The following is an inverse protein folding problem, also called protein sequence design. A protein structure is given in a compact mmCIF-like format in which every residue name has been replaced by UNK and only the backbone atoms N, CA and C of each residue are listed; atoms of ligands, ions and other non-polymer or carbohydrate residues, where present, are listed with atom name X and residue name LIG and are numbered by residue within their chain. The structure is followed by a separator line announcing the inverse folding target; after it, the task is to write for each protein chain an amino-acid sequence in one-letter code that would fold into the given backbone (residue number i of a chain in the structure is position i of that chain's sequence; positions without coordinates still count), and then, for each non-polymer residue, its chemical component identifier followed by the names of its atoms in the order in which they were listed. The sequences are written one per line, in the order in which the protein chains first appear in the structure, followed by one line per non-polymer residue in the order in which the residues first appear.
data_IF_214953234955
#
_entry.id   IF_214953234955
#
_cell.length_a   1.000
_cell.length_b   1.000
_cell.length_c   1.000
_cell.angle_alpha   90.00
_cell.angle_beta   90.00
_cell.angle_gamma   90.00
#
_symmetry.space_group_name_H-M   'P 1'
#
loop_
_entity.id
_entity.type
_entity.pdbx_description
1 polymer ?
#
# COMPACT_ATOMS: atom_id res chain seq x y z
N UNK A 1 -7.10 -37.58 9.69
CA UNK A 1 -7.58 -37.54 8.14
C UNK A 1 -6.50 -37.13 7.90
N UNK A 2 -5.33 -38.04 6.89
CA UNK A 2 -4.11 -37.38 6.50
C UNK A 2 -4.83 -36.31 5.50
N UNK A 3 -4.13 -34.99 5.30
CA UNK A 3 -4.50 -33.82 3.91
C UNK A 3 -3.59 -34.42 3.24
N UNK A 4 -4.19 -34.59 2.04
CA UNK A 4 -3.90 -34.64 0.36
C UNK A 4 -3.01 -33.98 0.23
N UNK A 5 -1.71 -33.93 -0.34
CA UNK A 5 -0.41 -33.22 -1.13
C UNK A 5 -1.09 -32.15 -1.79
N UNK A 6 -2.09 -31.93 -2.42
CA UNK A 6 -2.66 -30.81 -2.59
C UNK A 6 -3.24 -30.00 -2.14
N UNK A 7 -3.96 -30.28 -0.75
CA UNK A 7 -4.19 -29.18 0.13
C UNK A 7 -3.31 -28.81 0.78
N UNK A 8 -2.46 -29.25 1.44
CA UNK A 8 -1.12 -29.08 1.92
C UNK A 8 -0.02 -27.80 1.23
N UNK A 9 0.09 -28.07 -0.32
CA UNK A 9 0.34 -27.01 -1.57
C UNK A 9 -0.47 -26.18 -1.32
N UNK A 10 -1.90 -26.28 -1.24
CA UNK A 10 -2.94 -25.16 -1.31
C UNK A 10 -2.56 -24.50 -0.50
N UNK A 11 -2.88 -24.67 1.24
CA UNK A 11 -2.79 -24.11 2.47
C UNK A 11 -1.19 -22.83 2.29
N UNK A 12 -0.37 -24.22 1.81
CA UNK A 12 0.87 -23.31 1.69
C UNK A 12 1.20 -22.12 1.29
N UNK A 13 0.37 -22.05 -0.37
CA UNK A 13 0.67 -20.84 -1.30
C UNK A 13 -0.33 -19.72 -1.16
N UNK A 14 -1.63 -20.51 -0.09
CA UNK A 14 -2.51 -19.31 0.00
C UNK A 14 -2.04 -18.18 1.55
N UNK A 15 -1.10 -19.12 2.10
CA UNK A 15 -0.64 -18.64 3.53
C UNK A 15 0.36 -17.50 2.98
N UNK A 16 0.97 -18.14 1.74
CA UNK A 16 2.57 -16.71 1.63
C UNK A 16 1.43 -15.93 1.31
N UNK A 17 0.69 -16.24 0.00
CA UNK A 17 0.24 -14.93 -0.82
C UNK A 17 -1.07 -13.82 0.28
N UNK A 18 -1.39 -14.80 1.31
CA UNK A 18 -2.66 -13.50 2.08
C UNK A 18 -1.22 -12.99 2.81
N UNK A 19 -0.07 -13.31 3.42
CA UNK A 19 0.71 -12.52 4.10
C UNK A 19 0.79 -11.53 3.20
N UNK A 20 1.37 -11.57 2.21
CA UNK A 20 1.84 -10.37 0.75
C UNK A 20 1.02 -9.55 1.11
N UNK A 21 -0.29 -9.69 0.68
CA UNK A 21 -1.61 -9.18 0.33
C UNK A 21 -1.81 -8.06 1.77
N UNK A 22 -1.73 -8.94 2.96
CA UNK A 22 -1.93 -7.92 4.23
C UNK A 22 -0.54 -6.81 4.17
N UNK A 23 0.64 -7.43 3.90
CA UNK A 23 1.75 -6.73 4.26
C UNK A 23 1.91 -5.51 2.99
N UNK A 24 1.19 -5.70 1.75
CA UNK A 24 1.07 -4.90 0.98
C UNK A 24 -0.09 -3.64 0.84
N UNK A 25 -1.28 -4.32 1.65
CA UNK A 25 -2.09 -3.22 2.18
C UNK A 25 -1.83 -2.35 2.87
N UNK A 26 -0.49 -2.55 3.73
CA UNK A 26 -0.17 -1.62 5.13
C UNK A 26 0.46 -1.02 4.68
N UNK A 27 1.40 -1.23 3.71
CA UNK A 27 2.43 -0.68 3.19
C UNK A 27 1.42 0.39 2.33
N UNK A 28 0.86 0.07 1.08
CA UNK A 28 0.32 1.08 0.59
C UNK A 28 -0.55 2.47 1.47
N UNK A 29 -1.38 2.06 2.44
CA UNK A 29 -1.82 2.59 3.13
C UNK A 29 -1.33 3.82 3.79
N UNK A 30 0.50 3.25 4.69
CA UNK A 30 1.40 4.45 5.06
C UNK A 30 1.51 5.34 3.48
N UNK A 31 1.75 4.44 2.65
CA UNK A 31 2.72 5.60 1.61
C UNK A 31 1.77 6.77 0.89
N UNK A 32 0.35 5.97 0.76
CA UNK A 32 -0.89 7.25 0.31
C UNK A 32 -1.21 8.35 1.00
N UNK A 33 -1.66 7.73 2.53
CA UNK A 33 -1.04 9.19 3.92
C UNK A 33 -0.29 9.48 3.53
N UNK A 34 1.10 9.15 3.70
CA UNK A 34 2.49 10.11 3.46
C UNK A 34 2.18 10.94 2.05
N UNK A 35 2.05 10.45 0.66
CA UNK A 35 1.69 11.24 -0.22
C UNK A 35 0.72 12.60 -0.02
N UNK A 36 -0.52 12.09 0.49
CA UNK A 36 -1.24 13.19 0.46
C UNK A 36 -0.84 14.33 1.85
N UNK A 37 -0.30 13.65 2.23
CA UNK A 37 0.58 14.83 3.41
C UNK A 37 1.39 15.87 2.85
N UNK A 38 2.35 15.40 1.80
CA UNK A 38 3.59 15.70 1.42
C UNK A 38 2.54 16.81 0.12
N UNK A 39 1.35 16.20 -0.43
CA UNK A 39 0.31 17.29 -1.10
C UNK A 39 0.04 18.24 -0.42
N UNK A 40 -0.55 17.94 0.27
CA UNK A 40 -1.12 19.31 1.39
C UNK A 40 0.10 20.19 1.65
N UNK A 41 1.00 20.11 2.37
CA UNK A 41 2.42 20.74 2.51
C UNK A 41 2.89 21.65 1.30
N UNK A 42 2.73 20.67 0.31
CA UNK A 42 3.49 21.78 -1.08
C UNK A 42 2.24 22.49 -1.55
N UNK A 43 0.72 22.10 -1.64
CA UNK A 43 -0.26 23.51 -1.90
C UNK A 43 0.19 24.68 -0.37
N UNK A 44 0.14 24.26 0.92
CA UNK A 44 0.53 25.68 1.46
C UNK A 44 2.01 26.44 1.10
N UNK A 45 2.94 25.72 0.91
CA UNK A 45 3.86 26.00 0.25
C UNK A 45 4.03 27.13 -0.65
N UNK A 46 2.94 26.56 -1.06
CA UNK A 46 2.81 27.27 -3.11
C UNK A 46 2.24 28.54 -2.30
N UNK A 47 1.05 28.20 -1.33
CA UNK A 47 0.06 29.69 -0.75
C UNK A 47 1.37 30.45 0.07
N UNK A 48 2.20 29.85 0.19
CA UNK A 48 3.07 31.08 1.26
C UNK A 48 3.97 31.96 -0.16
N UNK A 49 4.23 31.14 -0.75
CA UNK A 49 4.72 31.76 -1.59
C UNK A 49 4.56 32.91 -2.83
N UNK A 50 2.87 32.77 -3.21
CA UNK A 50 2.33 33.80 -3.19
C UNK A 50 1.94 34.92 -2.77
N UNK A 51 1.61 34.55 -1.82
CA UNK A 51 1.26 35.49 -0.56
C UNK A 51 2.77 36.40 -0.30
N UNK A 52 4.03 36.20 -0.59
CA UNK A 52 5.32 37.03 -0.33
C UNK A 52 5.51 37.44 -1.99
N UNK A 53 4.96 36.76 -2.91
CA UNK A 53 4.93 37.71 -4.13
C UNK A 53 4.18 38.98 -3.91
N UNK A 54 3.02 38.77 -3.41
CA UNK A 54 2.08 39.51 -3.42
C UNK A 54 2.32 40.86 -2.18
N UNK A 55 3.18 40.26 -1.44
CA UNK A 55 3.64 41.08 -0.06
C UNK A 55 4.56 42.26 -0.95
N UNK A 56 5.86 41.98 -1.69
CA UNK A 56 6.23 42.01 -1.85
C UNK A 56 6.11 43.07 -3.37
N UNK A 57 5.46 42.57 -4.37
CA UNK A 57 4.88 43.38 -5.61
C UNK A 57 3.96 44.22 -5.23
N UNK A 58 3.02 44.12 -4.34
CA UNK A 58 2.39 45.42 -4.06
C UNK A 58 2.21 46.28 -2.69
N UNK A 59 3.59 46.09 -2.46
CA UNK A 59 3.89 46.59 -1.01
C UNK A 59 2.97 46.69 0.20
N UNK A 60 2.24 45.13 0.38
CA UNK A 60 1.64 45.05 1.70
C UNK A 60 2.37 45.39 2.98
N UNK A 61 1.99 46.46 3.43
CA UNK A 61 2.51 46.74 4.87
C UNK A 61 1.96 46.84 6.13
N UNK A 62 0.22 47.43 5.75
CA UNK A 62 -0.79 46.91 6.92
C UNK A 62 -1.28 45.96 7.21
N UNK A 63 -1.66 45.62 8.61
CA UNK A 63 -3.02 44.21 8.65
C UNK A 63 -4.25 44.19 7.70
N UNK A 64 -4.77 45.33 7.79
CA UNK A 64 -5.87 45.31 6.53
C UNK A 64 -5.40 44.83 5.45
N UNK A 65 -4.57 45.14 4.79
CA UNK A 65 -4.29 44.57 3.44
C UNK A 65 -4.05 43.00 3.43
N UNK A 66 -3.02 42.75 4.56
CA UNK A 66 -2.97 41.28 4.69
C UNK A 66 -4.21 40.63 4.76
N UNK A 67 -5.05 41.33 5.39
CA UNK A 67 -6.35 40.46 5.68
C UNK A 67 -7.14 40.32 4.64
N UNK A 68 -6.68 41.48 3.51
CA UNK A 68 -7.70 41.19 2.57
C UNK A 68 -7.35 40.19 1.51
N UNK A 69 -5.85 40.29 1.54
CA UNK A 69 -5.02 39.35 1.04
C UNK A 69 -5.85 37.63 1.39
N UNK A 70 -5.80 37.28 2.78
CA UNK A 70 -6.42 36.54 2.93
C UNK A 70 -7.61 36.00 2.94
N UNK A 71 -8.38 36.79 2.74
CA UNK A 71 -9.84 36.84 2.48
C UNK A 71 -9.76 36.92 0.77
N UNK A 72 -9.19 37.14 -0.24
CA UNK A 72 -9.51 37.13 -1.35
C UNK A 72 -8.76 35.87 -1.90
N UNK A 73 -7.80 35.71 -1.15
CA UNK A 73 -7.34 34.09 -1.53
C UNK A 73 -7.47 32.96 -0.48
N UNK A 74 -9.00 32.44 -0.50
CA UNK A 74 -9.33 31.98 0.33
C UNK A 74 -9.06 30.49 0.48
N UNK A 75 -8.52 30.08 1.60
CA UNK A 75 -8.50 28.08 1.53
C UNK A 75 -9.12 28.62 2.90
N UNK A 76 -9.72 27.19 2.70
CA UNK A 76 -10.58 26.28 4.19
C UNK A 76 -9.73 26.47 5.26
N UNK A 77 -10.51 27.01 6.28
CA UNK A 77 -9.98 26.79 7.53
C UNK A 77 -8.20 27.52 7.76
N UNK A 78 -7.61 28.05 7.19
CA UNK A 78 -6.24 28.37 6.78
C UNK A 78 -6.60 29.90 7.82
N UNK A 79 -5.25 29.18 8.71
CA UNK A 79 -4.39 30.24 8.97
C UNK A 79 -3.27 30.49 9.09
N UNK A 80 -2.58 31.76 8.84
CA UNK A 80 -1.61 32.37 7.56
C UNK A 80 -0.83 33.65 9.42
N UNK A 81 0.37 33.21 9.52
CA UNK A 81 1.18 33.99 10.58
C UNK A 81 2.81 34.24 9.90
N UNK A 82 3.09 35.74 9.70
CA UNK A 82 4.39 36.13 9.28
C UNK A 82 5.34 35.88 10.65
N UNK A 83 6.58 35.82 10.41
CA UNK A 83 7.55 35.73 11.45
C UNK A 83 8.50 36.12 11.13
N UNK A 84 8.92 37.19 12.18
CA UNK A 84 10.68 37.64 11.65
C UNK A 84 11.65 36.28 12.00
N UNK A 85 12.82 36.92 11.37
CA UNK A 85 13.90 35.64 11.62
C UNK A 85 14.08 35.84 13.36
N UNK A 86 14.06 36.50 13.74
CA UNK A 86 14.52 35.97 15.38
C UNK A 86 13.12 35.26 15.87
N UNK A 87 11.97 34.90 15.52
CA UNK A 87 10.96 34.05 15.88
C UNK A 87 9.76 35.10 16.15
N UNK A 88 10.02 36.50 16.39
CA UNK A 88 8.72 37.45 16.67
C UNK A 88 7.31 36.89 15.77
N UNK A 89 6.68 36.85 15.90
CA UNK A 89 5.41 37.29 15.00
C UNK A 89 5.26 38.51 15.27
N UNK A 90 4.58 38.94 13.47
CA UNK A 90 4.25 40.05 12.99
C UNK A 90 3.24 40.29 12.80
N UNK A 91 2.40 39.36 11.80
CA UNK A 91 0.89 39.34 11.48
C UNK A 91 0.34 37.79 11.73
N UNK A 92 -0.50 38.09 12.19
CA UNK A 92 -1.41 36.42 12.75
C UNK A 92 -3.39 36.75 11.65
N UNK A 93 -3.56 36.38 10.87
CA UNK A 93 -4.60 36.12 10.30
C UNK A 93 -6.03 36.11 11.30
N UNK A 94 -6.01 35.43 12.28
CA UNK A 94 -6.92 34.80 13.32
C UNK A 94 -6.60 35.46 14.28
N UNK A 95 -5.67 36.47 15.15
CA UNK A 95 -5.53 36.95 16.42
C UNK A 95 -5.56 38.06 15.67
N UNK A 96 -5.93 38.94 16.50
CA UNK A 96 -5.46 41.12 16.71
C UNK A 96 -5.11 40.92 17.19
N UNK A 97 -4.36 40.52 18.91
CA UNK A 97 -3.33 40.97 19.24
C UNK A 97 -2.16 39.43 19.76
N UNK A 98 -1.48 39.76 18.84
CA UNK A 98 -0.17 38.95 19.01
C UNK A 98 0.92 39.10 19.63
N UNK A 99 1.18 40.16 20.47
CA UNK A 99 1.67 41.15 21.65
C UNK A 99 1.84 39.36 22.39
N UNK A 100 1.59 39.31 23.12
CA UNK A 100 2.14 38.07 24.02
C UNK A 100 2.45 36.34 23.11
N UNK A 101 2.44 36.24 22.28
CA UNK A 101 2.91 34.89 21.91
C UNK A 101 4.08 34.94 22.15
N UNK A 102 4.33 33.46 22.44
CA UNK A 102 5.34 32.85 22.64
C UNK A 102 6.60 33.10 21.68
N UNK A 103 7.95 33.32 21.46
CA UNK A 103 9.05 33.34 20.66
C UNK A 103 9.12 32.03 19.73
N UNK A 104 8.63 31.77 18.16
CA UNK A 104 8.26 30.71 17.48
C UNK A 104 9.63 30.11 16.61
N UNK A 105 11.04 30.65 16.80
CA UNK A 105 12.21 30.24 16.68
C UNK A 105 12.14 28.47 16.56
N UNK A 106 11.89 27.89 17.99
CA UNK A 106 12.54 26.60 18.28
C UNK A 106 11.46 25.91 17.57
N UNK A 107 9.92 26.17 16.53
CA UNK A 107 9.39 25.19 16.64
C UNK A 107 9.95 24.34 15.24
N UNK A 108 9.51 23.23 15.52
CA UNK A 108 10.45 22.07 14.21
C UNK A 108 9.85 22.90 12.95
N UNK A 109 8.67 23.29 12.44
CA UNK A 109 8.52 23.84 11.40
C UNK A 109 9.32 25.24 10.78
N UNK A 110 9.82 26.14 11.64
CA UNK A 110 10.14 27.26 11.66
C UNK A 110 11.69 26.82 11.74
N UNK A 111 12.33 26.22 12.68
CA UNK A 111 13.56 25.82 12.88
C UNK A 111 14.09 25.07 11.36
N UNK A 112 13.19 24.04 10.79
CA UNK A 112 13.74 23.14 9.69
C UNK A 112 13.07 24.48 8.46
N UNK A 113 11.97 25.59 8.49
CA UNK A 113 12.41 26.79 7.01
C UNK A 113 13.79 27.19 7.19
N UNK A 114 14.09 27.58 8.42
CA UNK A 114 15.17 28.22 8.43
C UNK A 114 16.32 27.54 8.15
N UNK A 115 16.57 25.97 8.09
CA UNK A 115 17.47 25.35 7.59
C UNK A 115 17.34 25.01 6.30
N UNK A 116 16.06 24.83 6.03
CA UNK A 116 15.79 24.02 4.48
C UNK A 116 15.17 24.97 3.68
N UNK A 117 14.51 25.93 3.74
CA UNK A 117 13.72 27.01 3.19
C UNK A 117 12.86 26.50 3.35
N UNK A 118 12.03 25.49 3.69
CA UNK A 118 10.94 24.91 3.96
C UNK A 118 11.08 23.78 5.34
N UNK A 119 9.74 23.88 5.99
CA UNK A 119 9.64 23.35 7.22
C UNK A 119 8.03 22.83 7.36
N UNK A 120 7.36 21.69 7.51
CA UNK A 120 6.42 20.72 7.99
C UNK A 120 6.26 19.91 9.23
N UNK A 121 5.32 20.39 9.77
CA UNK A 121 5.23 19.69 11.02
C UNK A 121 3.38 19.13 11.51
N UNK A 122 3.06 17.83 12.16
CA UNK A 122 1.73 17.52 12.94
C UNK A 122 1.69 18.25 14.42
N UNK A 123 1.45 19.21 15.17
CA UNK A 123 1.64 19.48 16.46
C UNK A 123 0.55 19.08 16.58
N UNK A 124 0.24 18.25 17.75
CA UNK A 124 -0.59 17.52 18.79
C UNK A 124 -1.24 18.62 20.07
N UNK A 125 -0.18 19.16 20.31
CA UNK A 125 -0.47 20.29 21.55
C UNK A 125 0.01 21.81 20.89
N UNK A 126 -0.89 22.25 20.56
CA UNK A 126 -0.54 23.67 20.14
C UNK A 126 -1.16 24.47 21.46
N UNK A 127 -0.31 25.13 22.11
CA UNK A 127 -0.36 26.02 23.58
C UNK A 127 -1.15 27.07 22.93
N UNK A 128 -1.41 27.73 21.61
CA UNK A 128 -1.95 28.95 21.52
C UNK A 128 -3.48 28.50 20.83
N UNK A 129 -3.82 27.32 20.40
CA UNK A 129 -5.12 27.14 19.89
C UNK A 129 -5.14 25.62 20.17
N UNK A 130 -6.40 25.83 20.80
CA UNK A 130 -6.65 24.43 21.74
C UNK A 130 -7.12 23.35 20.50
N UNK A 131 -6.05 22.42 20.54
CA UNK A 131 -6.47 21.64 19.03
C UNK A 131 -4.73 21.23 18.39
N UNK A 132 -4.91 20.18 17.56
CA UNK A 132 -4.03 19.33 17.05
C UNK A 132 -3.87 20.90 15.53
N UNK A 133 -2.65 20.71 15.19
CA UNK A 133 -2.59 21.62 13.77
C UNK A 133 -1.40 21.16 12.96
N UNK A 134 -2.03 21.13 11.79
CA UNK A 134 -0.71 21.08 10.28
C UNK A 134 -0.15 22.37 9.99
N UNK A 135 0.91 22.29 9.94
CA UNK A 135 1.95 23.74 10.04
C UNK A 135 2.52 23.75 9.12
N UNK A 136 2.89 24.76 8.10
CA UNK A 136 3.76 24.72 6.67
C UNK A 136 4.04 25.89 6.93
N UNK A 137 5.78 25.60 6.91
CA UNK A 137 6.56 27.06 6.98
C UNK A 137 7.15 27.36 5.73
N UNK A 138 7.23 28.18 5.53
CA UNK A 138 8.56 28.75 3.90
C UNK A 138 9.17 29.90 4.56
N UNK A 139 10.86 29.84 4.13
CA UNK A 139 11.27 30.79 4.44
C UNK A 139 11.69 31.63 3.17
N UNK A 140 11.85 33.28 3.70
CA UNK A 140 11.86 34.09 2.28
C UNK A 140 13.25 34.85 2.98
N UNK A 141 14.80 34.47 2.22
CA UNK A 141 15.59 34.86 2.77
C UNK A 141 16.11 36.27 2.25
N UNK A 142 15.19 36.91 1.29
CA UNK A 142 15.82 38.20 0.93
C UNK A 142 15.00 38.98 1.53
N UNK A 143 13.87 38.85 1.99
CA UNK A 143 13.08 40.02 2.64
C UNK A 143 12.79 39.74 4.65
N UNK A 144 13.54 38.69 5.05
CA UNK A 144 14.35 37.99 6.38
C UNK A 144 12.68 37.67 7.04
N UNK A 145 11.60 36.88 6.36
CA UNK A 145 11.22 36.51 7.17
C UNK A 145 10.44 35.21 6.71
N UNK A 146 9.56 34.90 7.36
CA UNK A 146 8.96 33.19 7.24
C UNK A 146 7.65 33.61 7.52
N UNK A 147 6.74 32.92 5.94
CA UNK A 147 5.12 33.04 6.28
C UNK A 147 4.85 31.34 6.40
N UNK A 148 4.35 31.15 8.04
CA UNK A 148 3.47 30.25 7.90
C UNK A 148 2.15 29.71 7.89
N UNK A 149 1.51 29.17 7.19
CA UNK A 149 0.28 28.91 6.98
C UNK A 149 0.12 27.36 7.98
N UNK A 150 -1.55 27.47 8.85
CA UNK A 150 -1.42 26.67 9.41
C UNK A 150 -3.20 26.28 9.50
N UNK A 151 -3.34 24.60 9.20
CA UNK A 151 -4.64 23.85 8.72
C UNK A 151 -4.89 23.34 10.71
N UNK A 152 -6.22 23.47 11.13
CA UNK A 152 -6.23 22.41 12.16
C UNK A 152 -6.52 20.97 11.68
N UNK A 153 -6.03 20.19 12.41
CA UNK A 153 -6.12 18.44 12.22
C UNK A 153 -7.42 18.12 12.84
N UNK A 154 -8.36 18.66 12.05
CA UNK A 154 -9.80 18.06 12.46
C UNK A 154 -10.00 16.66 12.40
N UNK A 155 -11.08 16.05 12.40
CA UNK A 155 -11.49 15.17 11.54
C UNK A 155 -12.02 14.70 10.37
N UNK A 156 -11.94 16.09 9.46
CA UNK A 156 -12.23 16.48 8.41
C UNK A 156 -10.87 16.53 7.46
N UNK A 157 -10.00 17.14 8.13
CA UNK A 157 -8.65 17.28 7.58
C UNK A 157 -8.37 15.78 7.64
N UNK A 158 -8.24 14.99 8.80
CA UNK A 158 -7.86 13.18 8.71
C UNK A 158 -8.28 12.51 8.20
N UNK A 159 -9.77 12.85 7.61
CA UNK A 159 -10.45 12.32 7.22
C UNK A 159 -10.09 12.09 4.95
N UNK A 160 -9.68 13.62 5.32
CA UNK A 160 -9.41 13.80 3.86
C UNK A 160 -7.66 12.99 3.32
N UNK A 161 -7.10 13.22 4.50
CA UNK A 161 -5.68 12.50 4.62
C UNK A 161 -5.54 11.05 5.04
N UNK A 162 -6.42 10.36 5.05
CA UNK A 162 -6.60 9.21 5.14
C UNK A 162 -6.65 8.13 3.77
N UNK A 163 -5.78 6.93 3.63
CA UNK A 163 -5.84 6.25 2.28
C UNK A 163 -7.06 5.83 1.77
N UNK A 164 -7.67 6.12 0.58
CA UNK A 164 -8.82 5.65 0.10
C UNK A 164 -9.23 3.81 0.02
N UNK A 165 -10.26 3.50 0.86
CA UNK A 165 -10.46 2.28 0.84
C UNK A 165 -10.72 1.62 -0.58
N UNK A 166 -11.16 1.88 -1.83
CA UNK A 166 -11.28 1.21 -3.01
C UNK A 166 -9.86 0.54 -3.18
N UNK A 167 -9.02 0.14 -2.70
CA UNK A 167 -7.79 -0.54 -2.85
C UNK A 167 -7.97 -2.00 -2.52
N UNK A 168 -8.47 -1.72 -1.11
CA UNK A 168 -8.93 -2.87 -0.28
C UNK A 168 -9.80 -3.55 -0.90
N UNK A 169 -10.54 -2.88 -1.39
CA UNK A 169 -12.08 -3.99 -2.15
C UNK A 169 -11.33 -4.72 -3.38
N UNK A 170 -10.62 -4.07 -4.15
CA UNK A 170 -9.79 -4.34 -5.12
C UNK A 170 -8.86 -5.92 -4.65
N UNK A 171 -7.87 -5.17 -3.65
CA UNK A 171 -7.35 -6.66 -3.16
C UNK A 171 -8.08 -7.82 -2.63
N UNK A 172 -9.37 -7.53 -1.52
CA UNK A 172 -10.30 -8.81 -1.80
C UNK A 172 -10.85 -9.09 -2.73
N UNK A 173 -11.28 -8.67 -3.59
CA UNK A 173 -11.71 -9.34 -5.22
C UNK A 173 -10.44 -9.97 -5.70
N UNK A 174 -9.19 -9.50 -5.74
CA UNK A 174 -8.02 -10.35 -6.51
C UNK A 174 -7.95 -11.50 -5.56
N UNK A 175 -7.95 -11.39 -3.90
CA UNK A 175 -7.58 -12.52 -3.38
C UNK A 175 -9.06 -13.88 -3.45
N UNK A 176 -9.95 -13.15 -3.84
CA UNK A 176 -11.21 -14.13 -4.06
C UNK A 176 -11.02 -15.11 -4.76
N UNK A 177 -10.61 -14.22 -6.39
CA UNK A 177 -10.45 -14.97 -7.81
C UNK A 177 -8.94 -15.71 -7.46
N UNK A 178 -8.05 -15.12 -7.18
CA UNK A 178 -7.13 -16.35 -6.85
C UNK A 178 -7.47 -17.54 -6.23
N UNK A 179 -7.89 -17.11 -4.92
CA UNK A 179 -8.22 -18.20 -3.97
C UNK A 179 -8.94 -19.44 -5.20
N UNK A 180 -9.95 -19.10 -6.03
CA UNK A 180 -10.91 -19.98 -7.07
C UNK A 180 -10.09 -20.68 -7.68
N UNK A 181 -8.87 -20.09 -8.59
CA UNK A 181 -8.19 -20.37 -9.27
C UNK A 181 -6.97 -21.12 -8.70
N UNK A 182 -6.79 -21.01 -7.92
CA UNK A 182 -6.12 -22.08 -6.79
C UNK A 182 -6.35 -22.96 -6.95
N UNK A 183 -7.61 -22.56 -5.82
CA UNK A 183 -8.53 -24.26 -5.62
C UNK A 183 -8.65 -25.28 -6.67
N UNK A 184 -8.81 -24.56 -7.85
CA UNK A 184 -9.60 -25.39 -9.30
C UNK A 184 -8.11 -26.27 -9.00
N UNK A 185 -6.76 -25.56 -9.46
CA UNK A 185 -6.07 -25.89 -10.07
C UNK A 185 -5.09 -26.96 -9.04
N UNK A 186 -5.20 -26.86 -7.79
CA UNK A 186 -4.79 -27.76 -6.92
C UNK A 186 -5.80 -29.01 -6.58
N UNK A 187 -6.69 -28.60 -6.89
CA UNK A 187 -7.87 -30.12 -7.31
C UNK A 187 -7.74 -30.96 -8.21
N UNK A 188 -7.60 -30.21 -9.11
CA UNK A 188 -7.35 -31.10 -10.54
C UNK A 188 -5.98 -31.93 -10.62
N UNK A 189 -4.78 -31.17 -9.86
CA UNK A 189 -3.45 -31.59 -9.91
C UNK A 189 -3.48 -32.94 -8.75
N UNK A 190 -3.93 -32.58 -7.63
CA UNK A 190 -4.21 -33.61 -6.71
C UNK A 190 -5.17 -35.12 -7.39
N UNK A 191 -6.14 -34.80 -8.21
CA UNK A 191 -6.69 -35.75 -8.45
C UNK A 191 -5.84 -36.59 -9.35
N UNK A 192 -4.80 -36.05 -10.22
CA UNK A 192 -4.43 -36.94 -11.13
C UNK A 192 -3.21 -37.29 -10.68
N UNK A 193 -2.46 -36.85 -9.58
CA UNK A 193 -1.96 -37.52 -8.68
C UNK A 193 -2.12 -38.63 -8.35
N UNK A 194 -3.32 -38.44 -7.43
CA UNK A 194 -4.21 -39.87 -6.79
C UNK A 194 -4.07 -40.85 -7.62
N UNK A 195 -4.76 -40.85 -8.91
CA UNK A 195 -4.76 -41.27 -10.09
C UNK A 195 -3.62 -42.41 -10.34
N UNK A 196 -2.60 -41.89 -10.71
CA UNK A 196 -1.34 -42.26 -10.96
C UNK A 196 -0.67 -43.12 -9.87
N UNK A 197 -0.97 -42.75 -8.58
CA UNK A 197 -0.68 -43.38 -7.10
C UNK A 197 -0.99 -44.74 -7.06
N UNK A 198 -2.50 -44.81 -7.42
CA UNK A 198 -3.44 -46.04 -7.78
C UNK A 198 -3.17 -47.18 -9.03
N UNK A 199 -3.03 -46.50 -9.97
CA UNK A 199 -2.18 -47.56 -10.82
C UNK A 199 -0.82 -47.61 -10.89
N UNK A 200 0.17 -47.10 -9.93
CA UNK A 200 1.12 -47.86 -9.69
C UNK A 200 1.48 -48.62 -8.38
N UNK A 201 -0.10 -48.82 -7.59
CA UNK A 201 -0.32 -49.53 -6.46
C UNK A 201 -1.26 -51.05 -7.14
N UNK A 202 -1.61 -50.95 -8.14
CA UNK A 202 -2.34 -52.09 -8.72
C UNK A 202 -1.27 -52.83 -9.51
N UNK A 203 -0.45 -51.87 -10.41
CA UNK A 203 0.81 -52.24 -11.12
C UNK A 203 1.37 -53.28 -9.89
N UNK A 204 1.63 -52.73 -9.07
CA UNK A 204 2.80 -53.75 -7.96
C UNK A 204 1.91 -55.03 -7.43
N UNK A 205 1.06 -54.94 -7.57
CA UNK A 205 0.49 -56.40 -6.96
C UNK A 205 -0.33 -57.31 -8.10
N UNK A 206 0.62 -56.66 -9.03
CA UNK A 206 -0.31 -57.71 -10.55
C UNK A 206 -1.64 -58.05 -10.57
N UNK A 207 -2.43 -56.71 -10.37
CA UNK A 207 -3.55 -56.75 -10.95
C UNK A 207 -3.99 -56.84 -12.03
N UNK A 208 -4.97 -57.33 -12.85
CA UNK A 208 -5.41 -57.10 -14.06
C UNK A 208 -6.18 -55.37 -14.46
N UNK A 209 -4.89 -54.65 -14.86
CA UNK A 209 -5.32 -53.64 -15.67
C UNK A 209 -6.11 -53.39 -16.39
N UNK A 210 -7.53 -53.11 -16.06
CA UNK A 210 -8.62 -52.97 -17.10
C UNK A 210 -8.07 -51.57 -17.72
N UNK A 211 -8.64 -51.65 -19.07
CA UNK A 211 -8.40 -50.92 -20.14
C UNK A 211 -9.39 -49.16 -19.46
N UNK A 212 -10.50 -49.72 -18.68
CA UNK A 212 -11.03 -48.37 -18.16
C UNK A 212 -10.83 -48.02 -17.26
N UNK A 213 -9.53 -48.47 -16.15
CA UNK A 213 -8.93 -47.63 -15.30
C UNK A 213 -7.83 -46.67 -16.37
N UNK A 214 -7.76 -47.09 -17.32
CA UNK A 214 -6.89 -45.74 -17.68
C UNK A 214 -7.04 -44.71 -18.33
N UNK A 215 -8.85 -44.20 -17.95
CA UNK A 215 -9.62 -43.41 -18.08
C UNK A 215 -8.92 -42.31 -18.08
N UNK A 216 -8.75 -41.45 -19.33
CA UNK A 216 -8.62 -40.09 -19.60
C UNK A 216 -7.75 -39.45 -18.38
N UNK A 217 -6.07 -39.17 -18.32
CA UNK A 217 -6.01 -38.08 -17.82
C UNK A 217 -6.17 -37.07 -18.75
N UNK A 218 -6.27 -35.46 -18.23
CA UNK A 218 -6.23 -34.75 -19.15
C UNK A 218 -4.39 -33.96 -20.28
N UNK A 219 -5.55 -33.78 -21.09
CA UNK A 219 -3.81 -33.37 -21.85
C UNK A 219 -2.48 -31.98 -21.32
N UNK A 220 -2.64 -31.83 -20.39
CA UNK A 220 -1.69 -31.31 -19.40
C UNK A 220 0.10 -32.38 -19.70
N UNK A 221 0.72 -32.16 -18.97
CA UNK A 221 2.17 -32.21 -18.84
C UNK A 221 2.39 -33.50 -18.08
N UNK A 222 1.57 -33.21 -17.30
CA UNK A 222 0.58 -34.08 -15.84
C UNK A 222 0.85 -35.42 -16.44
N UNK A 223 -0.35 -35.50 -17.44
CA UNK A 223 -1.40 -36.42 -18.05
C UNK A 223 -0.40 -36.98 -19.43
N UNK A 224 0.35 -36.37 -19.89
CA UNK A 224 1.16 -37.01 -20.73
C UNK A 224 2.76 -37.91 -20.15
N UNK A 225 2.87 -37.68 -18.70
CA UNK A 225 3.99 -38.04 -18.01
C UNK A 225 3.36 -39.53 -17.51
N UNK A 226 1.91 -39.46 -17.29
CA UNK A 226 1.13 -40.67 -16.52
C UNK A 226 0.62 -41.06 -17.76
N UNK A 227 0.90 -41.32 -19.09
CA UNK A 227 0.23 -41.95 -20.37
C UNK A 227 1.92 -42.38 -20.97
N UNK A 228 2.82 -41.96 -20.37
CA UNK A 228 4.21 -42.82 -20.92
C UNK A 228 5.03 -43.51 -19.57
N UNK A 229 4.56 -43.62 -18.57
CA UNK A 229 4.67 -44.13 -17.34
C UNK A 229 3.91 -45.84 -17.61
N UNK A 230 2.36 -45.26 -17.83
CA UNK A 230 1.44 -46.59 -18.14
C UNK A 230 2.06 -47.10 -19.75
N UNK A 231 2.60 -46.87 -20.61
CA UNK A 231 2.97 -46.98 -21.80
C UNK A 231 4.22 -48.26 -21.37
N UNK A 232 5.17 -47.90 -20.97
CA UNK A 232 6.56 -48.36 -20.07
C UNK A 232 5.90 -49.82 -19.51
N UNK A 233 4.99 -49.31 -18.22
CA UNK A 233 4.82 -50.96 -17.86
C UNK A 233 3.99 -51.42 -18.37
N UNK A 234 3.12 -51.03 -19.18
CA UNK A 234 2.80 -52.63 -20.09
C UNK A 234 3.56 -53.21 -21.11
N UNK A 235 4.63 -52.46 -22.04
CA UNK A 235 5.89 -52.99 -22.33
C UNK A 235 6.56 -53.62 -21.57
N UNK A 236 6.79 -53.65 -20.23
CA UNK A 236 7.61 -54.42 -19.42
C UNK A 236 6.53 -55.78 -18.75
N UNK A 237 5.33 -55.59 -18.86
CA UNK A 237 4.50 -57.08 -18.57
C UNK A 237 4.72 -57.76 -19.55
N UNK A 238 4.18 -57.39 -20.85
CA UNK A 238 4.08 -58.05 -22.04
C UNK A 238 5.58 -59.14 -22.05
N UNK A 239 7.01 -57.87 -22.30
CA UNK A 239 8.25 -58.90 -22.46
C UNK A 239 8.76 -59.80 -21.28
N UNK A 240 8.24 -59.40 -19.69
CA UNK A 240 8.16 -60.64 -18.79
C UNK A 240 7.33 -61.55 -19.08
N UNK A 241 6.53 -61.66 -19.58
CA UNK A 241 5.34 -62.85 -19.75
C UNK A 241 5.69 -63.54 -21.36
N UNK A 242 6.47 -62.89 -22.18
CA UNK A 242 7.14 -63.62 -23.12
C UNK A 242 8.09 -64.48 -22.56
N UNK A 243 9.29 -63.96 -21.64
CA UNK A 243 10.05 -64.43 -21.49
C UNK A 243 10.14 -65.57 -20.18
N UNK A 244 8.50 -65.64 -19.33
CA UNK A 244 8.30 -66.48 -18.54
C UNK A 244 7.76 -67.78 -19.44
N UNK A 245 6.69 -67.68 -20.81
CA UNK A 245 6.84 -68.59 -21.59
C UNK A 245 7.77 -69.00 -22.32
N UNK A 246 9.26 -68.66 -23.03
CA UNK A 246 10.31 -69.12 -23.18
C UNK A 246 11.01 -70.12 -21.98
N UNK A 247 10.75 -69.91 -20.96
CA UNK A 247 11.43 -70.42 -19.47
C UNK A 247 10.80 -71.69 -19.73
N UNK A 248 9.11 -72.15 -20.14
CA UNK A 248 8.59 -72.71 -20.10
C UNK A 248 8.77 -74.00 -21.03
N UNK A 249 9.44 -73.95 -21.99
CA UNK A 249 9.61 -74.61 -23.39
C UNK A 249 11.10 -75.19 -23.44
#
# INVERSE_FOLDING_TARGET
MKNSVGTKLYLSVLSVFLIFAVSFIVFQQEREKQFKIDTLNLKLQDYNKHMEESVRLLNLRTEAQLDHYVDTHYFPNLRVTIIRTDGKVTYDSRLKDYSHLSNHITRPEIANAIAHGTGSTVDRNSETLRGDYFYSATYFPRDSFLIRSALPYNNDLTKSLQADQHYIWFALCAILLLTVILYRFTHRLGHNIMKLRTFATRADHNESLDVEDLAVFPSDELGEIAERIIKIYKRLQTTRREQDILKRQ
#
